data_IF_462225762413
#
_entry.id   IF_462225762413
#
_cell.length_a   1.000
_cell.length_b   1.000
_cell.length_c   1.000
_cell.angle_alpha   90.00
_cell.angle_beta   90.00
_cell.angle_gamma   90.00
#
_symmetry.space_group_name_H-M   'P 1'
#
loop_
_entity.id
_entity.type
_entity.pdbx_description
1 polymer ?
#
# COMPACT_ATOMS: atom_id res chain seq x y z
N UNK A 1 -16.64 7.09 -12.11
CA UNK A 1 -16.44 6.22 -11.69
C UNK A 1 -15.14 6.10 -10.86
N UNK A 2 -15.44 6.32 -9.19
CA UNK A 2 -14.37 5.98 -8.12
C UNK A 2 -14.31 4.61 -8.32
N UNK A 3 -12.97 4.25 -8.51
CA UNK A 3 -12.92 2.34 -8.19
C UNK A 3 -13.04 2.09 -6.79
N UNK A 4 -13.91 1.21 -6.33
CA UNK A 4 -14.54 1.24 -4.87
C UNK A 4 -13.37 0.13 -4.65
N UNK A 5 -11.95 0.74 -4.28
CA UNK A 5 -11.28 0.25 -3.41
C UNK A 5 -11.43 -0.37 -2.26
N UNK A 6 -11.59 -1.61 -1.51
CA UNK A 6 -11.72 -1.68 -0.33
C UNK A 6 -11.12 -1.02 1.07
N UNK A 7 -12.23 -0.48 1.88
CA UNK A 7 -11.65 0.32 2.95
C UNK A 7 -9.64 0.01 3.28
N UNK A 8 -9.93 -1.14 3.48
CA UNK A 8 -8.75 -1.82 3.94
C UNK A 8 -7.29 -1.86 2.67
N UNK A 9 -7.92 -1.55 1.70
CA UNK A 9 -6.59 -1.35 0.40
C UNK A 9 -6.22 -0.38 0.65
N UNK A 10 -7.19 0.87 0.55
CA UNK A 10 -6.92 2.17 0.46
C UNK A 10 -5.74 2.56 2.13
N UNK A 11 -6.19 2.03 3.11
CA UNK A 11 -5.59 2.14 4.63
C UNK A 11 -3.91 1.93 4.12
N UNK A 12 -4.22 0.36 3.66
CA UNK A 12 -2.52 0.10 2.89
C UNK A 12 -1.62 0.94 1.88
N UNK A 13 -2.53 1.13 1.14
CA UNK A 13 -1.58 1.75 0.26
C UNK A 13 -1.19 3.79 0.62
N UNK A 14 -1.74 4.33 1.39
CA UNK A 14 -2.06 5.50 2.71
C UNK A 14 -0.61 5.32 3.73
N UNK A 15 -0.89 3.50 4.25
CA UNK A 15 0.55 3.18 4.89
C UNK A 15 1.72 3.47 4.38
N UNK A 16 1.52 3.22 3.06
CA UNK A 16 3.30 3.37 2.10
C UNK A 16 3.31 4.53 2.02
N UNK A 17 2.29 5.32 1.70
CA UNK A 17 2.54 6.68 1.61
C UNK A 17 3.21 7.45 1.79
N UNK A 18 2.70 7.49 3.83
CA UNK A 18 3.06 8.16 4.62
C UNK A 18 4.44 7.68 5.13
N UNK A 19 4.97 6.02 5.43
CA UNK A 19 6.20 5.86 5.14
C UNK A 19 7.88 6.32 4.25
N UNK A 20 6.60 6.06 2.74
CA UNK A 20 7.81 6.56 1.50
C UNK A 20 7.89 7.87 1.34
N UNK A 21 7.24 9.14 1.82
CA UNK A 21 6.99 10.25 1.60
C UNK A 21 7.74 11.10 2.74
N UNK A 22 8.21 10.40 4.05
CA UNK A 22 9.02 11.00 5.24
C UNK A 22 10.40 10.98 4.75
N UNK A 23 11.07 11.23 4.29
CA UNK A 23 12.77 10.65 3.80
C UNK A 23 12.74 9.25 3.70
N UNK A 24 11.88 8.25 3.78
CA UNK A 24 12.48 6.86 3.74
C UNK A 24 13.22 6.21 2.83
N UNK A 25 13.63 5.12 2.24
CA UNK A 25 13.87 4.36 1.35
C UNK A 25 13.17 4.20 0.46
N UNK A 26 13.45 3.76 -0.91
CA UNK A 26 12.62 3.59 -2.21
C UNK A 26 12.01 2.84 -2.01
N UNK A 27 11.64 2.19 -1.40
CA UNK A 27 10.70 1.17 -0.73
C UNK A 27 10.94 0.30 0.66
N UNK A 28 9.94 -0.06 1.03
CA UNK A 28 9.52 -0.50 2.43
C UNK A 28 9.34 -1.91 2.60
N UNK A 29 9.84 -2.58 3.62
CA UNK A 29 8.95 -4.01 3.97
C UNK A 29 7.36 -3.70 4.65
N UNK A 30 6.81 -4.52 3.84
CA UNK A 30 5.10 -4.83 4.00
C UNK A 30 5.09 -4.92 5.32
N UNK A 31 5.66 -6.34 5.86
CA UNK A 31 5.59 -6.49 7.19
C UNK A 31 5.93 -5.16 8.01
N UNK A 32 6.35 -4.20 8.01
CA UNK A 32 6.81 -2.97 9.15
C UNK A 32 5.70 -2.20 8.96
N UNK A 33 4.88 -2.48 7.85
CA UNK A 33 3.64 -1.19 7.39
C UNK A 33 2.04 -2.15 8.10
N UNK A 34 2.08 -3.11 7.98
CA UNK A 34 0.96 -4.03 8.51
C UNK A 34 1.25 -4.23 9.81
N UNK A 35 2.67 -4.53 10.53
CA UNK A 35 2.29 -4.36 12.15
C UNK A 35 1.68 -2.96 12.67
N UNK A 36 1.38 -2.20 11.43
CA UNK A 36 0.87 -0.58 12.53
C UNK A 36 -0.88 -1.12 12.20
N UNK A 37 -0.86 -2.43 11.73
CA UNK A 37 -2.36 -2.24 11.29
C UNK A 37 -2.76 -3.76 12.13
N UNK A 38 -3.22 -3.47 13.02
CA UNK A 38 -3.72 -5.02 13.66
C UNK A 38 -4.84 -5.99 12.90
N UNK A 39 -5.67 -5.25 12.62
CA UNK A 39 -6.42 -6.09 11.99
C UNK A 39 -6.20 -6.78 10.67
N UNK A 40 -4.73 -6.33 10.00
CA UNK A 40 -4.28 -6.75 8.85
C UNK A 40 -2.86 -7.66 9.45
N UNK A 41 -2.54 -7.51 10.22
CA UNK A 41 -1.68 -8.28 10.83
C UNK A 41 -1.84 -9.36 11.47
N UNK A 42 -3.44 -9.57 11.95
CA UNK A 42 -3.65 -11.26 12.66
C UNK A 42 -4.48 -11.55 11.33
N UNK A 43 -4.69 -10.86 10.10
CA UNK A 43 -5.20 -11.65 8.89
C UNK A 43 -4.17 -11.72 7.60
N UNK A 44 -2.87 -12.61 8.03
CA UNK A 44 -2.01 -12.40 7.07
C UNK A 44 -2.50 -13.11 5.38
N UNK A 45 -3.37 -13.48 5.60
CA UNK A 45 -4.08 -14.06 4.45
C UNK A 45 -4.41 -12.61 3.66
N UNK A 46 -5.46 -12.12 4.02
CA UNK A 46 -5.86 -11.18 3.58
C UNK A 46 -5.18 -9.79 3.38
N UNK A 47 -3.76 -9.51 4.28
CA UNK A 47 -2.80 -8.74 4.30
C UNK A 47 -2.04 -9.02 2.43
N UNK A 48 -2.28 -10.02 2.55
CA UNK A 48 -1.19 -10.55 0.91
C UNK A 48 -2.08 -10.46 -0.57
N UNK A 49 -3.68 -10.63 -0.38
CA UNK A 49 -4.33 -10.25 -0.83
C UNK A 49 -4.32 -8.87 -1.47
N UNK A 50 -4.57 -7.88 -0.49
CA UNK A 50 -4.37 -6.76 -0.21
C UNK A 50 -2.90 -6.00 -1.38
N UNK A 51 -1.98 -6.41 -0.70
CA UNK A 51 -0.65 -5.94 -1.54
C UNK A 51 -0.37 -6.81 -2.91
N UNK A 52 -1.21 -8.30 -3.22
CA UNK A 52 -1.26 -8.64 -4.44
C UNK A 52 -2.21 -7.40 -5.63
N UNK A 53 -2.92 -7.35 -4.58
CA UNK A 53 -4.08 -6.29 -5.48
C UNK A 53 -3.53 -4.96 -5.64
N UNK A 54 -2.68 -4.57 -5.20
CA UNK A 54 -2.13 -3.33 -5.48
C UNK A 54 -1.29 -3.50 -6.38
N UNK A 55 -0.24 -4.72 -6.27
CA UNK A 55 0.37 -4.53 -7.35
C UNK A 55 -0.21 -5.03 -8.66
N UNK A 56 -0.66 -5.61 -8.73
CA UNK A 56 -1.65 -5.88 -9.91
C UNK A 56 -2.37 -4.40 -10.43
N UNK A 57 -2.76 -3.63 -9.67
CA UNK A 57 -3.00 -1.79 -10.23
C UNK A 57 -2.15 -1.37 -10.62
N UNK A 58 -1.09 -1.58 -10.37
CA UNK A 58 0.21 -0.71 -10.80
C UNK A 58 0.28 0.35 -9.60
N UNK A 59 -0.34 0.05 -8.15
CA UNK A 59 -0.08 1.27 -7.58
C UNK A 59 1.16 1.25 -6.73
N UNK A 60 1.77 -0.26 -6.12
CA UNK A 60 2.40 -0.41 -5.63
C UNK A 60 3.53 -1.56 -6.56
N UNK A 61 4.79 -1.26 -6.75
CA UNK A 61 5.91 -2.13 -6.91
C UNK A 61 6.91 -3.05 -6.16
N UNK A 62 6.58 -4.53 -6.03
CA UNK A 62 7.64 -5.46 -5.53
C UNK A 62 9.06 -5.43 -6.06
N UNK A 63 9.24 -5.12 -4.98
CA UNK A 63 11.33 -4.54 -4.97
C UNK A 63 12.09 -6.17 -4.39
N UNK A 64 11.67 -6.34 -3.37
CA UNK A 64 11.70 -7.55 -3.47
C UNK A 64 10.82 -8.59 -3.03
N UNK A 65 10.66 -9.85 -3.73
CA UNK A 65 9.92 -11.10 -3.94
C UNK A 65 9.36 -11.44 -2.14
N UNK A 66 8.40 -11.20 -2.00
CA UNK A 66 7.56 -11.60 -0.45
C UNK A 66 7.38 -12.73 -0.69
N UNK A 67 7.54 -13.96 -1.93
CA UNK A 67 7.26 -15.19 -1.87
C UNK A 67 5.92 -15.77 -1.21
N UNK A 68 5.87 -16.84 -0.19
CA UNK A 68 4.88 -16.78 0.54
C UNK A 68 4.53 -16.31 2.03
N UNK A 69 5.23 -15.38 1.99
CA UNK A 69 5.56 -14.36 3.61
C UNK A 69 4.73 -12.90 2.75
N UNK A 70 4.93 -12.06 3.75
CA UNK A 70 4.43 -10.65 3.71
C UNK A 70 5.91 -9.82 4.03
N UNK A 71 7.09 -10.87 3.72
CA UNK A 71 8.27 -10.01 4.13
C UNK A 71 9.04 -9.09 3.37
N UNK A 72 8.03 -9.13 1.93
CA UNK A 72 8.72 -8.36 0.65
C UNK A 72 8.84 -7.14 0.95
N UNK A 73 9.20 -6.28 -0.06
CA UNK A 73 9.78 -5.01 0.08
C UNK A 73 9.00 -4.70 -1.16
N UNK A 74 8.34 -2.69 -1.38
CA UNK A 74 7.95 -2.45 -2.08
C UNK A 74 7.73 -0.53 -1.91
N UNK A 75 7.92 -0.47 -3.47
CA UNK A 75 7.90 0.80 -3.61
C UNK A 75 6.59 1.19 -3.99
N UNK A 76 6.12 2.76 -3.80
CA UNK A 76 5.71 3.62 -4.40
C UNK A 76 5.24 3.57 -6.05
N UNK A 77 4.29 3.47 -6.88
CA UNK A 77 4.65 3.70 -8.25
C UNK A 77 4.36 5.20 -8.28
N UNK A 78 4.32 6.16 -9.49
CA UNK A 78 3.93 6.75 -9.86
C UNK A 78 2.39 7.20 -9.74
N UNK A 79 1.54 5.90 -10.09
CA UNK A 79 -0.04 6.18 -9.83
C UNK A 79 -0.50 5.86 -9.03
N UNK A 80 0.52 4.88 -7.80
CA UNK A 80 -0.51 5.11 -6.08
C UNK A 80 0.24 6.36 -5.29
N UNK A 81 1.16 7.32 -6.07
CA UNK A 81 1.64 8.41 -5.53
C UNK A 81 0.17 9.31 -5.75
N UNK A 82 -0.05 9.40 -6.95
CA UNK A 82 -0.76 10.28 -7.50
C UNK A 82 -2.73 9.70 -6.96
N UNK A 83 -2.99 8.83 -6.89
CA UNK A 83 -4.40 8.20 -6.04
C UNK A 83 -4.32 8.64 -4.47
N UNK A 84 -3.26 8.77 -3.73
CA UNK A 84 -2.80 9.39 -2.32
C UNK A 84 -3.49 10.91 -2.44
N UNK A 85 -2.39 11.70 -3.41
CA UNK A 85 -2.99 13.09 -3.56
C UNK A 85 -4.05 13.28 -4.30
N UNK A 86 -4.25 12.74 -5.48
CA UNK A 86 -6.14 12.72 -4.90
C UNK A 86 -6.82 13.10 -4.32
N UNK A 87 -6.81 12.16 -3.27
CA UNK A 87 -7.96 12.06 -1.65
C UNK A 87 -7.38 12.42 -0.83
N UNK A 88 -6.07 13.59 -1.27
CA UNK A 88 -6.01 14.26 0.17
C UNK A 88 -5.78 15.64 -0.35
N UNK A 89 -6.68 15.63 -1.26
CA UNK A 89 -7.44 17.04 -1.64
C UNK A 89 -8.75 17.18 -1.80
N UNK A 90 -9.48 17.30 -0.99
CA UNK A 90 -11.18 17.48 -1.48
C UNK A 90 -11.06 18.19 -2.77
N UNK A 91 -12.16 17.69 -3.51
CA UNK A 91 -12.83 18.55 -4.86
C UNK A 91 -13.01 19.88 -3.76
N UNK A 92 -12.16 20.88 -4.04
CA UNK A 92 -12.23 21.95 -3.59
C UNK A 92 -13.21 22.51 -4.85
N UNK A 93 -14.46 22.46 -5.06
CA UNK A 93 -15.13 23.52 -5.67
C UNK A 93 -16.22 24.65 -4.78
#
# INVERSE_FOLDING_TARGET
MEPKFDPAVVEVLEAFGRRLSAGSPDAVSADDILAGMPALEQDGSRARVILKQLVSEGLLEERTPAAETTAGTYSLTRLGRARIEQRDRPDDD
#
